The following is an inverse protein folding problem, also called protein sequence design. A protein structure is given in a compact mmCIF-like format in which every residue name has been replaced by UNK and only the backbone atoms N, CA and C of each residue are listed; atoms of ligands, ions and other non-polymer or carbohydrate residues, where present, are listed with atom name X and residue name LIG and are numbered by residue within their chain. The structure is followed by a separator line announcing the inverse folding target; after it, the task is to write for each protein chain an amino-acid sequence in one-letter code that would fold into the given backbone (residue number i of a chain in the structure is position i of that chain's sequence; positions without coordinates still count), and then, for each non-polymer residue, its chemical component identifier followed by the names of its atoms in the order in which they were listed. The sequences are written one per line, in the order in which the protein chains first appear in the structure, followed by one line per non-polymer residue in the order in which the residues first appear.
data_IF_876497230100
#
_entry.id   IF_876497230100
#
_cell.length_a   1.000
_cell.length_b   1.000
_cell.length_c   1.000
_cell.angle_alpha   90.00
_cell.angle_beta   90.00
_cell.angle_gamma   90.00
#
_symmetry.space_group_name_H-M   'P 1'
#
loop_
_entity.id
_entity.type
_entity.pdbx_description
1 polymer ?
#
# COMPACT_ATOMS: atom_id res chain seq x y z
N UNK A 1 -31.34 49.13 2.67
CA UNK A 1 -31.60 48.33 1.74
C UNK A 1 -30.14 47.44 0.87
N UNK A 2 -28.99 48.36 0.67
CA UNK A 2 -27.50 48.11 0.11
C UNK A 2 -26.97 47.16 1.23
N UNK A 3 -26.91 46.94 2.41
CA UNK A 3 -26.53 46.55 3.57
C UNK A 3 -26.86 44.97 3.11
N UNK A 4 -28.22 44.68 2.64
CA UNK A 4 -28.26 43.43 2.55
C UNK A 4 -27.92 42.25 0.57
N UNK A 5 -27.64 43.65 0.30
CA UNK A 5 -26.99 43.38 -1.54
C UNK A 5 -25.82 43.02 -1.17
N UNK A 6 -25.30 43.70 -0.34
CA UNK A 6 -23.72 43.51 -0.64
C UNK A 6 -23.43 42.05 0.58
N UNK A 7 -24.37 41.71 1.94
CA UNK A 7 -24.55 40.58 2.43
C UNK A 7 -24.59 39.62 1.95
N UNK A 8 -25.44 39.48 0.64
CA UNK A 8 -25.86 38.60 0.01
C UNK A 8 -24.86 38.00 -1.06
N UNK A 9 -23.83 39.18 -1.85
CA UNK A 9 -23.39 38.60 -2.53
C UNK A 9 -21.81 38.20 -1.60
N UNK A 10 -21.60 38.39 -0.68
CA UNK A 10 -20.58 37.96 0.63
C UNK A 10 -20.88 36.47 0.47
N UNK A 11 -21.98 35.93 1.24
CA UNK A 11 -22.72 34.69 1.81
C UNK A 11 -22.40 33.80 0.44
N UNK A 12 -22.75 34.22 -1.12
CA UNK A 12 -22.54 33.40 -2.26
C UNK A 12 -21.71 33.08 -2.78
N UNK A 13 -20.27 34.21 -2.49
CA UNK A 13 -18.75 33.76 -2.45
C UNK A 13 -18.09 33.01 -1.44
N UNK A 14 -18.65 32.96 -0.48
CA UNK A 14 -18.68 32.23 0.74
C UNK A 14 -18.67 30.35 0.73
N UNK A 15 -20.25 30.27 0.05
CA UNK A 15 -20.68 29.56 -0.57
C UNK A 15 -19.92 28.34 -1.36
N UNK A 16 -20.22 29.47 -2.58
CA UNK A 16 -19.05 29.24 -3.89
C UNK A 16 -17.84 28.72 -3.76
N UNK A 17 -16.72 28.93 -2.46
CA UNK A 17 -15.55 28.96 -1.87
C UNK A 17 -15.43 27.67 -1.75
N UNK A 18 -16.59 27.33 -0.49
CA UNK A 18 -16.75 26.11 -0.11
C UNK A 18 -17.22 24.84 -0.72
N UNK A 19 -18.13 25.12 -1.50
CA UNK A 19 -18.03 24.37 -3.11
C UNK A 19 -17.34 23.84 -3.46
N UNK A 20 -16.38 24.89 -4.05
CA UNK A 20 -15.17 24.34 -4.64
C UNK A 20 -14.14 23.88 -3.72
N UNK A 21 -13.92 24.08 -2.77
CA UNK A 21 -13.15 23.54 -1.33
C UNK A 21 -13.43 21.66 -1.91
N UNK A 22 -14.75 21.60 -1.64
CA UNK A 22 -15.09 20.13 -1.26
C UNK A 22 -15.25 19.44 -2.35
N UNK A 23 -15.75 20.14 -3.78
CA UNK A 23 -15.46 19.38 -4.70
C UNK A 23 -13.70 19.10 -5.26
N UNK A 24 -13.14 19.54 -5.05
CA UNK A 24 -11.71 19.38 -5.09
C UNK A 24 -11.11 18.56 -3.73
N UNK A 25 -11.30 18.40 -2.78
CA UNK A 25 -11.90 17.31 -1.67
C UNK A 25 -11.88 16.39 -2.00
N UNK A 26 -13.54 15.90 -2.93
CA UNK A 26 -13.54 14.55 -2.93
C UNK A 26 -12.84 14.32 -4.40
N UNK A 27 -12.48 15.29 -4.96
CA UNK A 27 -11.44 14.60 -6.24
C UNK A 27 -10.29 14.29 -5.44
N UNK A 28 -10.13 14.75 -4.55
CA UNK A 28 -8.73 14.59 -3.90
C UNK A 28 -8.77 13.00 -3.49
N UNK A 29 -9.50 12.86 -2.81
CA UNK A 29 -10.11 11.28 -1.58
C UNK A 29 -10.39 9.93 -3.20
N UNK A 30 -10.82 10.56 -4.16
CA UNK A 30 -11.36 9.71 -5.70
C UNK A 30 -9.53 9.39 -6.05
N UNK A 31 -8.56 10.28 -6.14
CA UNK A 31 -7.70 10.03 -6.91
C UNK A 31 -6.56 8.91 -5.73
N UNK A 32 -6.75 9.39 -4.52
CA UNK A 32 -6.16 8.91 -3.58
C UNK A 32 -6.39 7.50 -3.13
N UNK A 33 -7.53 7.30 -2.99
CA UNK A 33 -8.10 6.20 -2.88
C UNK A 33 -8.24 5.13 -3.95
N UNK A 34 -7.76 5.02 -4.81
CA UNK A 34 -7.64 4.21 -6.26
C UNK A 34 -6.03 3.06 -6.54
N UNK A 35 -5.51 3.14 -5.03
CA UNK A 35 -4.53 2.27 -4.91
C UNK A 35 -4.71 0.85 -5.01
N UNK A 36 -3.95 0.13 -6.02
CA UNK A 36 -4.47 -1.20 -6.40
C UNK A 36 -3.80 -2.70 -5.69
N UNK A 37 -4.43 -2.98 -4.66
CA UNK A 37 -3.27 -4.35 -4.19
C UNK A 37 -2.61 -4.88 -5.27
N UNK A 38 -1.71 -5.59 -4.89
CA UNK A 38 -0.91 -6.74 -6.05
C UNK A 38 -0.71 -7.72 -4.61
N UNK A 39 -0.79 -8.87 -5.49
CA UNK A 39 -0.58 -10.38 -4.53
C UNK A 39 0.30 -10.79 -4.96
N UNK A 40 1.35 -11.91 -4.58
CA UNK A 40 2.70 -12.57 -4.98
C UNK A 40 2.54 -13.48 -4.38
N UNK A 41 3.05 -14.96 -5.14
CA UNK A 41 2.71 -16.15 -4.31
C UNK A 41 3.85 -16.82 -4.96
N UNK A 42 4.44 -17.44 -3.29
CA UNK A 42 6.22 -17.99 -3.54
C UNK A 42 5.33 -19.68 -3.06
N UNK A 43 5.84 -20.59 -3.14
CA UNK A 43 6.11 -21.81 -3.09
C UNK A 43 7.09 -22.17 -2.28
N UNK A 44 7.32 -23.13 -1.19
CA UNK A 44 8.12 -23.33 -0.47
C UNK A 44 8.56 -24.73 -1.24
N UNK A 45 10.19 -24.76 -1.23
CA UNK A 45 11.03 -26.01 -2.32
C UNK A 45 9.82 -27.48 -1.72
N UNK A 46 9.53 -27.90 -0.89
CA UNK A 46 8.95 -29.19 -0.53
C UNK A 46 7.18 -29.07 -0.70
N UNK A 47 6.72 -27.80 -0.98
CA UNK A 47 5.67 -27.23 -1.03
C UNK A 47 4.32 -27.25 -0.02
N UNK A 48 5.02 -27.85 1.24
CA UNK A 48 4.26 -27.80 1.93
C UNK A 48 3.59 -26.14 2.75
N UNK A 49 4.74 -25.04 2.48
CA UNK A 49 3.93 -23.32 2.73
C UNK A 49 4.07 -22.94 1.33
N UNK A 50 2.97 -21.76 1.30
CA UNK A 50 2.56 -21.13 0.11
C UNK A 50 2.64 -19.40 0.73
N UNK A 51 3.87 -18.51 0.53
CA UNK A 51 4.06 -17.64 0.76
C UNK A 51 2.90 -16.50 -0.23
N UNK A 52 1.93 -15.90 0.72
CA UNK A 52 1.20 -14.18 0.31
C UNK A 52 1.80 -13.19 0.33
N UNK A 53 2.50 -12.38 -0.37
CA UNK A 53 2.30 -10.99 -0.13
C UNK A 53 1.39 -10.27 -0.84
N UNK A 54 1.01 -9.58 0.24
CA UNK A 54 0.26 -8.34 -0.27
C UNK A 54 0.85 -7.18 -0.27
N UNK A 55 1.16 -6.31 -1.84
CA UNK A 55 1.91 -5.06 -1.68
C UNK A 55 0.86 -3.87 -1.71
N UNK A 56 1.15 -2.54 -0.99
CA UNK A 56 -0.20 -1.36 -1.23
C UNK A 56 1.24 -0.48 -1.24
N UNK A 57 0.28 0.77 -1.53
CA UNK A 57 1.16 2.12 -1.43
C UNK A 57 0.13 3.03 -1.34
N UNK A 58 0.06 4.07 -0.48
CA UNK A 58 -0.35 5.30 -0.40
C UNK A 58 0.24 6.58 0.03
N UNK A 59 -0.16 7.32 -0.99
CA UNK A 59 1.11 8.38 -0.90
C UNK A 59 2.22 8.32 -1.08
N UNK A 60 3.07 8.76 0.34
CA UNK A 60 4.61 8.32 0.08
C UNK A 60 4.76 6.91 0.80
N UNK A 61 4.05 6.39 1.53
CA UNK A 61 4.02 5.14 2.29
C UNK A 61 3.71 4.27 1.49
N UNK A 62 5.05 2.74 1.01
CA UNK A 62 4.49 1.35 0.75
C UNK A 62 4.98 0.61 1.55
N UNK A 63 4.22 -0.29 1.27
CA UNK A 63 4.23 -1.47 2.39
C UNK A 63 3.83 -3.11 2.12
N UNK A 64 4.41 -3.97 2.59
CA UNK A 64 4.07 -5.56 2.20
C UNK A 64 3.76 -6.14 3.20
N UNK A 65 2.08 -7.06 3.46
CA UNK A 65 2.01 -7.69 4.80
C UNK A 65 2.52 -9.41 4.01
N UNK A 66 2.98 -9.87 5.05
CA UNK A 66 3.05 -11.59 4.77
C UNK A 66 2.32 -12.42 5.15
N UNK A 67 1.77 -13.01 4.85
CA UNK A 67 0.83 -14.26 5.07
C UNK A 67 1.15 -15.58 4.00
N UNK A 68 0.71 -16.44 4.85
CA UNK A 68 0.57 -18.54 4.48
C UNK A 68 -0.76 -18.79 3.60
N UNK A 69 -0.59 -18.90 2.87
CA UNK A 69 -1.32 -19.98 2.30
C UNK A 69 -1.78 -21.11 2.08
N UNK A 70 -2.90 -21.58 3.50
CA UNK A 70 -3.49 -22.58 3.82
C UNK A 70 -4.30 -23.23 2.54
N UNK A 71 -3.90 -24.18 1.83
CA UNK A 71 -4.94 -24.93 0.81
C UNK A 71 -5.44 -23.92 -0.07
N UNK A 72 -6.63 -24.45 -0.22
CA UNK A 72 -7.66 -23.37 -1.36
C UNK A 72 -7.82 -22.06 -1.04
N UNK A 73 -8.39 -21.99 0.20
CA UNK A 73 -9.25 -20.74 0.90
C UNK A 73 -8.69 -20.04 2.20
N UNK A 74 -7.98 -20.83 3.10
CA UNK A 74 -6.99 -20.38 4.37
C UNK A 74 -5.76 -18.99 3.61
N UNK A 75 -5.84 -17.97 4.43
CA UNK A 75 -4.97 -17.24 4.50
C UNK A 75 -4.96 -16.95 5.97
N UNK A 76 -3.55 -17.02 6.14
CA UNK A 76 -3.13 -17.32 7.64
C UNK A 76 -2.10 -15.89 7.88
N UNK A 77 -2.27 -14.92 8.73
CA UNK A 77 -1.49 -13.86 8.99
C UNK A 77 0.16 -14.03 9.26
N UNK A 78 1.08 -13.82 8.89
CA UNK A 78 2.02 -13.66 9.61
C UNK A 78 2.66 -12.88 10.32
N UNK A 79 2.09 -11.67 10.76
CA UNK A 79 2.39 -11.07 11.86
C UNK A 79 3.54 -10.14 11.29
N UNK A 80 4.33 -10.00 9.75
CA UNK A 80 5.36 -9.80 9.64
C UNK A 80 5.02 -8.84 8.85
N UNK A 81 5.55 -7.81 8.49
CA UNK A 81 5.26 -6.67 7.12
C UNK A 81 6.59 -5.83 6.95
N UNK A 82 7.29 -5.23 5.95
CA UNK A 82 7.63 -4.39 5.47
C UNK A 82 6.99 -2.94 4.95
N UNK A 83 8.14 -1.93 5.31
CA UNK A 83 7.62 -0.70 5.19
C UNK A 83 8.43 -0.25 3.74
N UNK A 84 8.49 0.39 3.04
CA UNK A 84 8.70 1.10 1.99
C UNK A 84 8.91 2.66 1.95
N UNK A 85 9.47 3.69 1.41
CA UNK A 85 9.75 4.57 0.86
C UNK A 85 8.81 5.50 -0.05
N UNK A 86 8.88 6.34 -0.43
CA UNK A 86 7.63 7.11 -1.60
C UNK A 86 6.80 6.25 -2.38
N UNK A 87 6.16 5.60 -1.60
CA UNK A 87 5.36 4.60 -1.81
C UNK A 87 5.82 3.24 -2.60
N UNK A 88 7.10 3.05 -2.90
CA UNK A 88 8.00 2.31 -3.20
C UNK A 88 7.32 1.04 -3.27
N UNK A 89 6.81 0.17 -4.46
CA UNK A 89 6.18 -1.61 -4.38
C UNK A 89 7.11 -2.22 -4.99
N UNK A 90 7.60 -2.71 -4.24
CA UNK A 90 9.84 -3.40 -4.80
C UNK A 90 9.08 -4.86 -5.81
N UNK A 91 8.11 -5.14 -5.14
CA UNK A 91 7.25 -6.91 -5.75
C UNK A 91 6.93 -6.46 -7.32
N UNK A 92 6.56 -5.33 -7.04
CA UNK A 92 5.43 -4.92 -8.68
C UNK A 92 6.19 -4.05 -9.46
N UNK A 93 7.69 -3.77 -9.17
CA UNK A 93 8.42 -3.26 -9.82
C UNK A 93 10.10 -4.52 -10.21
N UNK A 94 9.26 -5.66 -9.55
CA UNK A 94 10.38 -6.78 -9.50
C UNK A 94 11.62 -6.62 -8.94
N UNK A 95 12.09 -5.42 -7.83
CA UNK A 95 13.33 -5.20 -7.34
C UNK A 95 13.21 -6.02 -6.17
N UNK A 96 12.92 -7.16 -6.25
CA UNK A 96 13.01 -7.79 -5.04
C UNK A 96 14.04 -9.25 -5.02
N UNK A 97 14.90 -10.39 -4.01
CA UNK A 97 14.98 -10.98 -4.22
C UNK A 97 14.61 -12.30 -3.27
N UNK A 98 14.00 -13.03 -3.81
CA UNK A 98 13.44 -13.76 -2.44
C UNK A 98 14.08 -15.28 -2.41
N UNK A 99 14.63 -16.10 -1.62
CA UNK A 99 15.46 -16.86 -1.49
C UNK A 99 14.71 -17.61 -0.02
N UNK A 100 14.47 -18.98 -0.20
CA UNK A 100 14.15 -19.85 1.10
C UNK A 100 15.41 -20.31 1.50
N UNK A 101 15.33 -20.22 2.75
CA UNK A 101 16.40 -20.89 3.75
C UNK A 101 16.16 -21.91 4.16
N UNK A 102 15.10 -22.28 4.04
CA UNK A 102 14.12 -23.93 4.65
C UNK A 102 12.73 -24.04 4.50
N UNK A 103 12.06 -25.17 4.77
CA UNK A 103 10.52 -24.60 4.30
C UNK A 103 9.75 -23.97 5.44
N UNK A 104 10.70 -23.21 6.09
CA UNK A 104 9.28 -22.40 7.15
C UNK A 104 10.22 -21.17 7.31
N UNK A 105 10.86 -20.96 6.67
CA UNK A 105 11.72 -19.26 6.44
C UNK A 105 12.28 -18.90 5.00
N UNK A 106 12.01 -17.39 5.21
CA UNK A 106 12.25 -17.09 3.73
C UNK A 106 13.10 -15.70 3.71
N UNK A 107 14.28 -16.16 3.43
CA UNK A 107 14.96 -14.68 3.64
C UNK A 107 14.30 -13.77 2.09
N UNK A 108 13.86 -11.72 2.01
CA UNK A 108 13.61 -10.99 1.14
C UNK A 108 14.90 -9.84 0.97
N UNK A 109 15.59 -9.70 0.08
CA UNK A 109 15.91 -8.27 -0.05
C UNK A 109 15.08 -7.68 -0.89
N UNK A 110 14.79 -6.60 -0.67
CA UNK A 110 13.71 -5.64 -1.37
C UNK A 110 14.37 -4.23 -1.33
N UNK A 111 13.97 -3.57 -2.63
CA UNK A 111 14.37 -1.92 -2.68
C UNK A 111 13.54 -1.02 -1.89
N UNK A 112 14.09 -0.35 -0.86
CA UNK A 112 13.47 0.30 0.05
C UNK A 112 12.68 1.83 -0.26
N UNK A 113 13.39 2.16 -1.37
CA UNK A 113 12.49 3.70 -2.38
C UNK A 113 13.36 3.75 -3.34
N UNK A 114 12.60 5.12 -4.02
CA UNK A 114 13.50 5.81 -5.35
C UNK A 114 14.93 5.73 -5.44
N UNK A 115 15.90 5.15 -4.25
CA UNK A 115 17.14 5.30 -4.24
C UNK A 115 17.53 3.68 -4.40
N UNK A 116 18.85 3.92 -4.57
CA UNK A 116 19.37 1.98 -4.84
C UNK A 116 19.66 1.64 -4.13
N UNK A 117 18.81 1.50 -2.90
CA UNK A 117 19.29 1.35 -1.15
C UNK A 117 18.09 -0.21 -1.06
N UNK A 118 18.77 -1.62 -0.73
CA UNK A 118 18.46 -2.51 -0.64
C UNK A 118 18.36 -2.77 0.93
N UNK A 119 17.35 -3.31 1.84
CA UNK A 119 16.58 -3.89 2.73
C UNK A 119 16.44 -5.49 2.79
N UNK A 120 16.80 -6.23 4.17
CA UNK A 120 16.64 -7.55 3.79
C UNK A 120 15.72 -7.84 5.08
N UNK A 121 14.94 -8.48 4.83
CA UNK A 121 14.05 -9.18 5.94
C UNK A 121 13.70 -10.49 5.79
N UNK A 122 13.57 -11.26 7.22
CA UNK A 122 13.39 -13.57 6.79
C UNK A 122 11.94 -13.14 7.65
N UNK A 123 11.56 -13.55 6.88
CA UNK A 123 9.99 -13.91 7.19
C UNK A 123 9.72 -15.49 7.59
N UNK A 124 8.95 -15.71 8.56
CA UNK A 124 9.12 -16.86 9.42
C UNK A 124 7.26 -17.36 9.28
N UNK A 125 7.35 -18.98 9.11
CA UNK A 125 6.51 -19.55 8.78
C UNK A 125 5.91 -19.99 10.71
N UNK A 126 5.25 -19.49 11.45
CA UNK A 126 4.65 -20.03 12.96
C UNK A 126 3.96 -21.47 12.65
#
# INVERSE_FOLDING_TARGET
MILNYTTKKIIKYIVNFLAVTFILFLLFINLMGNSSKSYFYFKSPDKSHTLVIEEDSFLLGGWSNFYERKGIIFIKDLKQQIITDDGYKPFSVNDYKLKWLDNNSVEIIYGFGSEDIHKKEIIKFD
#
